data_IF_945619516886
#
_entry.id   IF_945619516886
#
_cell.length_a   1.000
_cell.length_b   1.000
_cell.length_c   1.000
_cell.angle_alpha   90.00
_cell.angle_beta   90.00
_cell.angle_gamma   90.00
#
_symmetry.space_group_name_H-M   'P 1'
#
loop_
_entity.id
_entity.type
_entity.pdbx_description
1 polymer ?
#
# COMPACT_ATOMS: atom_id res chain seq x y z
N UNK A 1 8.25 8.48 1.93
CA UNK A 1 7.73 7.51 1.02
C UNK A 1 7.70 8.26 -0.28
N UNK A 2 9.10 9.30 -0.42
CA UNK A 2 9.02 10.21 -1.76
C UNK A 2 9.09 9.39 -2.88
N UNK A 3 7.95 9.57 -3.85
CA UNK A 3 7.95 9.36 -5.16
C UNK A 3 7.66 7.88 -5.46
N UNK A 4 6.91 7.11 -4.29
CA UNK A 4 6.06 6.26 -4.31
C UNK A 4 4.25 6.66 -4.89
N UNK A 5 3.79 5.43 -5.65
CA UNK A 5 2.60 5.17 -5.60
C UNK A 5 2.28 3.87 -4.96
N UNK A 6 0.88 4.20 -4.09
CA UNK A 6 0.90 2.68 -3.46
C UNK A 6 -0.74 2.45 -4.03
N UNK A 7 -1.09 1.45 -4.19
CA UNK A 7 -2.60 0.85 -4.89
C UNK A 7 -2.97 -0.37 -4.38
N UNK A 8 -4.07 0.31 -3.48
CA UNK A 8 -4.91 -1.21 -3.07
C UNK A 8 -5.26 -2.11 -3.84
N UNK A 9 -5.15 -3.67 -3.94
CA UNK A 9 -5.97 -4.55 -4.32
C UNK A 9 -6.73 -5.65 -3.75
N UNK A 10 -8.11 -5.53 -4.56
CA UNK A 10 -9.08 -6.49 -3.55
C UNK A 10 -8.69 -7.36 -4.12
N UNK A 11 -8.61 -8.16 -5.73
CA UNK A 11 -8.64 -9.35 -5.96
C UNK A 11 -7.21 -9.80 -5.51
N UNK A 12 -6.07 -9.03 -5.91
CA UNK A 12 -4.75 -9.40 -6.10
C UNK A 12 -4.60 -9.65 -4.01
N UNK A 13 -5.31 -9.20 -3.50
CA UNK A 13 -4.97 -9.26 -1.68
C UNK A 13 -3.85 -8.86 -1.72
N UNK A 14 -3.22 -7.59 -1.98
CA UNK A 14 -2.22 -6.93 -1.81
C UNK A 14 -1.95 -5.67 -1.84
N UNK A 15 -1.07 -4.88 -1.52
CA UNK A 15 -0.61 -3.37 -1.50
C UNK A 15 0.36 -3.47 -2.78
N UNK A 16 0.38 -2.88 -3.61
CA UNK A 16 1.26 -2.87 -4.62
C UNK A 16 2.18 -1.16 -4.78
N UNK A 17 3.35 -1.11 -4.42
CA UNK A 17 4.41 -0.32 -4.71
C UNK A 17 4.88 0.02 -5.93
N UNK A 18 4.86 1.36 -6.86
CA UNK A 18 5.44 1.72 -7.89
C UNK A 18 6.35 2.24 -7.02
N UNK A 19 7.80 2.54 -7.26
CA UNK A 19 8.55 3.30 -7.53
C UNK A 19 8.67 4.70 -8.95
N UNK A 20 8.43 5.32 -8.75
CA UNK A 20 8.48 6.63 -10.31
C UNK A 20 9.44 7.25 -10.06
N UNK A 21 10.32 7.39 -11.37
CA UNK A 21 11.38 8.53 -11.59
C UNK A 21 11.26 8.80 -12.80
N UNK A 22 11.08 10.11 -13.37
CA UNK A 22 11.25 10.97 -14.64
C UNK A 22 9.57 10.50 -14.74
N UNK A 23 9.24 10.28 -14.61
CA UNK A 23 7.65 9.94 -14.69
C UNK A 23 7.37 8.93 -15.51
N UNK A 24 7.95 7.79 -15.04
CA UNK A 24 8.78 6.27 -15.35
C UNK A 24 7.76 5.74 -14.11
N UNK A 25 7.39 4.49 -14.26
CA UNK A 25 7.90 3.22 -12.95
C UNK A 25 9.32 2.48 -13.43
N UNK A 26 9.76 2.73 -12.56
CA UNK A 26 10.83 2.50 -12.62
C UNK A 26 11.48 0.58 -11.74
N UNK A 27 10.53 0.73 -10.39
CA UNK A 27 10.71 -0.43 -9.66
C UNK A 27 9.03 -1.26 -9.38
N UNK A 28 8.33 -1.81 -9.37
CA UNK A 28 7.19 -2.75 -8.16
C UNK A 28 7.23 -3.39 -7.18
N UNK A 29 6.84 -3.61 -6.18
CA UNK A 29 7.31 -4.57 -5.42
C UNK A 29 5.63 -5.02 -4.67
N UNK A 30 5.02 -5.98 -4.16
CA UNK A 30 3.83 -6.54 -3.65
C UNK A 30 4.21 -6.21 -2.20
N UNK A 31 3.32 -5.97 -1.42
CA UNK A 31 3.61 -5.92 0.29
C UNK A 31 2.17 -6.24 0.85
N UNK A 32 2.81 -7.07 1.89
CA UNK A 32 1.79 -7.60 2.64
C UNK A 32 0.92 -8.80 2.13
N UNK A 33 1.12 -9.36 1.23
CA UNK A 33 0.48 -10.50 0.03
C UNK A 33 0.36 -11.64 0.99
N UNK A 34 1.23 -12.09 2.23
CA UNK A 34 1.06 -13.07 3.25
C UNK A 34 -0.25 -12.60 4.19
N UNK A 35 -0.81 -11.63 4.32
CA UNK A 35 -2.03 -11.15 4.66
C UNK A 35 -3.10 -11.72 4.37
N UNK A 36 -3.15 -12.35 2.95
CA UNK A 36 -4.61 -12.66 2.48
C UNK A 36 -5.62 -11.75 2.46
N UNK A 37 -5.53 -10.46 2.48
CA UNK A 37 -6.40 -9.27 2.75
C UNK A 37 -6.66 -8.81 1.49
N UNK A 38 -7.62 -8.67 1.18
CA UNK A 38 -8.31 -7.66 0.18
C UNK A 38 -8.12 -6.16 0.79
N UNK A 39 -7.34 -5.65 0.44
CA UNK A 39 -7.48 -3.96 0.22
C UNK A 39 -8.15 -3.36 -0.59
N UNK A 40 -9.09 -2.48 -0.29
CA UNK A 40 -10.03 -1.22 -0.39
C UNK A 40 -9.30 -0.19 -0.89
N UNK A 41 -8.60 0.42 0.45
CA UNK A 41 -7.84 2.14 0.15
C UNK A 41 -6.88 1.68 0.84
N UNK A 42 -5.38 3.19 0.28
CA UNK A 42 -4.87 3.30 0.80
C UNK A 42 -4.28 4.47 0.79
N UNK A 43 -4.03 5.24 1.95
CA UNK A 43 -3.47 6.46 2.04
C UNK A 43 -2.15 6.86 2.68
N UNK A 44 -1.41 7.66 2.77
CA UNK A 44 -0.68 8.60 3.37
C UNK A 44 -0.84 9.28 4.47
N UNK A 45 -1.16 9.49 5.46
CA UNK A 45 -1.53 10.33 7.11
C UNK A 45 -0.73 11.49 7.02
N UNK A 46 -1.02 12.63 7.63
CA UNK A 46 -0.47 13.96 8.13
C UNK A 46 1.41 13.26 8.53
N UNK A 47 1.14 12.19 9.45
CA UNK A 47 2.41 11.57 10.54
C UNK A 47 3.37 10.80 9.55
N UNK A 48 2.92 10.86 7.76
CA UNK A 48 3.45 10.02 6.91
C UNK A 48 3.80 8.21 6.79
N UNK A 49 2.60 8.20 8.27
CA UNK A 49 2.25 6.63 7.64
C UNK A 49 1.56 5.82 6.67
N UNK A 50 1.51 4.95 6.12
CA UNK A 50 0.02 4.61 5.25
C UNK A 50 -0.93 3.71 6.33
N UNK A 51 -2.10 4.66 5.94
CA UNK A 51 -3.38 4.15 6.32
C UNK A 51 -4.52 2.99 5.09
N UNK A 52 -4.63 2.07 5.87
CA UNK A 52 -5.28 1.13 5.04
C UNK A 52 -6.80 0.71 5.39
N UNK A 53 -7.84 0.29 5.08
CA UNK A 53 -8.79 -0.29 4.47
C UNK A 53 -8.92 -1.60 3.88
N UNK A 54 -9.80 -2.35 4.78
CA UNK A 54 -10.06 -3.66 3.39
C UNK A 54 -11.51 -3.60 3.47
N UNK A 55 -11.88 -4.83 2.00
CA UNK A 55 -13.07 -5.02 2.22
C UNK A 55 -13.97 -5.56 2.96
N UNK A 56 -13.61 -6.32 3.96
CA UNK A 56 -14.21 -6.70 5.38
C UNK A 56 -14.61 -5.56 6.49
N UNK A 57 -13.97 -4.46 6.21
CA UNK A 57 -14.45 -3.14 7.01
C UNK A 57 -13.23 -2.67 8.34
N UNK A 58 -12.21 -3.18 7.69
CA UNK A 58 -10.64 -2.89 9.27
C UNK A 58 -10.46 -1.71 8.44
N UNK A 59 -10.38 -1.24 9.18
CA UNK A 59 -8.89 0.24 8.86
C UNK A 59 -8.00 -0.32 9.76
N UNK A 60 -6.62 0.30 9.39
CA UNK A 60 -5.15 -0.25 9.93
C UNK A 60 -4.23 1.29 9.20
N UNK A 61 -2.58 1.13 10.50
CA UNK A 61 -1.75 1.63 9.79
C UNK A 61 -0.63 0.85 9.61
N UNK A 62 0.51 0.97 8.79
CA UNK A 62 1.54 0.40 8.66
C UNK A 62 2.75 1.05 9.42
N UNK A 63 3.16 0.09 10.78
CA UNK A 63 4.14 0.68 11.15
C UNK A 63 5.25 -0.16 10.81
N UNK A 64 6.82 0.52 10.69
CA UNK A 64 7.76 0.16 10.83
C UNK A 64 7.82 -1.13 11.75
N UNK A 65 7.91 -2.82 11.62
CA UNK A 65 8.96 -3.10 12.55
C UNK A 65 10.02 -2.54 12.87
N UNK A 66 10.34 -3.01 14.18
CA UNK A 66 10.73 -2.84 15.12
C UNK A 66 12.66 -3.88 14.30
#
# INVERSE_FOLDING_TARGET
WKNNLFIANLSGQHLRRLVIEKQKVVKQEELLKDKDLRFRMVRTGPDGLLYVSTDDGKIARLVLGK
#
